data_IF_995415786641
#
_entry.id   IF_995415786641
#
_cell.length_a   1.000
_cell.length_b   1.000
_cell.length_c   1.000
_cell.angle_alpha   90.00
_cell.angle_beta   90.00
_cell.angle_gamma   90.00
#
_symmetry.space_group_name_H-M   'P 1'
#
loop_
_entity.id
_entity.type
_entity.pdbx_description
1 polymer ?
#
# COMPACT_ATOMS: atom_id res chain seq x y z
N UNK A 1 9.39 0.28 2.61
CA UNK A 1 8.07 0.18 3.73
C UNK A 1 6.88 1.21 2.38
N UNK A 2 6.06 0.45 1.72
CA UNK A 2 4.65 1.03 1.11
C UNK A 2 3.59 0.82 2.09
N UNK A 3 3.81 2.30 3.07
CA UNK A 3 2.44 2.59 4.08
C UNK A 3 1.21 2.84 3.05
N UNK A 4 0.19 2.24 3.53
CA UNK A 4 -0.90 2.72 2.83
C UNK A 4 -1.14 4.02 3.16
N UNK A 5 -0.68 5.14 2.33
CA UNK A 5 -0.91 6.53 2.41
C UNK A 5 -2.06 6.82 1.28
N UNK A 6 -2.75 7.56 1.99
CA UNK A 6 -3.96 8.26 1.29
C UNK A 6 -3.00 9.67 0.66
N UNK A 7 -3.50 9.84 -0.91
CA UNK A 7 -2.57 11.21 -0.86
C UNK A 7 -3.24 12.63 -0.91
N UNK A 8 -3.02 13.49 -0.34
CA UNK A 8 -3.18 14.51 -0.10
C UNK A 8 -2.27 15.28 -0.17
N UNK A 9 -1.97 16.74 -1.15
CA UNK A 9 -0.97 17.62 -1.04
C UNK A 9 -1.32 18.82 -0.22
N UNK A 10 -0.52 19.41 0.86
CA UNK A 10 -0.69 20.44 1.21
C UNK A 10 0.27 21.25 1.20
N UNK A 11 -0.62 22.22 0.48
CA UNK A 11 0.21 23.92 0.36
C UNK A 11 -0.30 24.61 1.38
N UNK A 12 -0.19 25.51 2.30
CA UNK A 12 -0.24 26.49 2.93
C UNK A 12 -0.13 28.02 2.23
N UNK A 13 -0.74 28.65 2.32
CA UNK A 13 -0.84 30.25 1.59
C UNK A 13 -1.55 31.37 2.60
N UNK A 14 -1.05 32.22 3.22
CA UNK A 14 -1.71 33.12 4.30
C UNK A 14 -2.69 34.13 3.40
N UNK A 15 -3.53 34.93 4.38
CA UNK A 15 -4.41 35.74 4.05
C UNK A 15 -3.93 37.25 3.42
N UNK A 16 -4.28 37.45 1.95
CA UNK A 16 -4.40 39.15 1.93
C UNK A 16 -5.90 39.30 1.45
N UNK A 17 -6.01 40.64 1.80
CA UNK A 17 -7.41 41.16 1.90
C UNK A 17 -7.51 42.26 0.55
N UNK A 18 -8.80 42.01 0.14
CA UNK A 18 -9.67 43.32 -0.72
C UNK A 18 -8.96 43.71 -2.13
N UNK A 19 -9.89 44.22 -3.02
CA UNK A 19 -11.68 44.27 -3.15
C UNK A 19 -12.21 44.32 -4.83
N UNK A 20 -13.73 43.64 -4.30
CA UNK A 20 -14.34 43.79 -5.54
C UNK A 20 -14.44 44.88 -6.26
N UNK A 21 -14.60 44.72 -7.60
CA UNK A 21 -15.44 45.25 -8.71
C UNK A 21 -16.21 44.52 -9.54
N UNK A 22 -17.62 45.17 -9.16
CA UNK A 22 -18.38 44.16 -10.73
C UNK A 22 -18.26 45.04 -11.49
N UNK A 23 -18.99 44.64 -13.14
CA UNK A 23 -19.14 45.03 -14.61
C UNK A 23 -19.82 44.18 -15.25
N UNK A 24 -20.93 44.40 -15.50
CA UNK A 24 -21.77 43.46 -16.16
C UNK A 24 -21.49 44.28 -18.07
N UNK A 25 -21.85 43.68 -18.93
CA UNK A 25 -21.90 43.89 -20.00
C UNK A 25 -23.04 43.84 -20.82
N UNK A 26 -24.55 43.87 -21.00
CA UNK A 26 -25.33 43.53 -21.94
C UNK A 26 -25.08 44.10 -23.49
N UNK A 27 -25.36 42.86 -24.19
CA UNK A 27 -26.29 43.07 -25.51
C UNK A 27 -25.86 41.84 -26.49
N UNK A 28 -27.54 41.56 -26.97
CA UNK A 28 -28.67 42.29 -27.15
C UNK A 28 -29.29 40.87 -28.27
N UNK A 29 -30.69 40.94 -28.06
CA UNK A 29 -31.85 41.08 -28.82
C UNK A 29 -31.49 39.72 -30.41
N UNK A 30 -32.74 39.22 -30.81
CA UNK A 30 -33.81 39.15 -31.52
C UNK A 30 -34.34 38.13 -31.84
N UNK A 31 -35.86 37.95 -31.84
CA UNK A 31 -37.21 37.45 -31.85
C UNK A 31 -37.12 35.89 -32.48
N UNK A 32 -38.60 36.25 -32.05
CA UNK A 32 -39.38 34.83 -32.16
C UNK A 32 -39.78 34.21 -34.00
N UNK A 33 -39.95 32.79 -33.77
CA UNK A 33 -41.71 31.96 -34.17
C UNK A 33 -41.58 31.09 -33.89
N UNK A 34 -42.70 30.24 -34.20
CA UNK A 34 -43.40 28.87 -33.48
C UNK A 34 -43.31 27.80 -34.70
N UNK A 35 -43.38 26.64 -34.24
CA UNK A 35 -43.99 25.77 -35.29
C UNK A 35 -43.21 23.97 -35.07
N UNK A 36 -44.11 22.98 -34.72
CA UNK A 36 -44.15 21.73 -34.85
C UNK A 36 -43.35 20.81 -34.18
N UNK A 37 -44.33 19.81 -33.92
CA UNK A 37 -44.16 18.08 -33.66
C UNK A 37 -43.00 17.57 -34.01
N UNK A 38 -42.33 16.86 -33.09
CA UNK A 38 -41.78 15.30 -33.42
C UNK A 38 -41.09 14.90 -32.41
N UNK A 39 -41.38 13.61 -31.70
CA UNK A 39 -41.09 13.13 -30.43
C UNK A 39 -39.31 12.52 -30.70
N UNK A 40 -38.62 13.20 -29.64
CA UNK A 40 -37.28 12.60 -29.07
C UNK A 40 -37.42 11.98 -27.64
N UNK A 41 -37.50 10.47 -27.62
CA UNK A 41 -36.77 9.64 -26.53
C UNK A 41 -35.82 10.10 -26.32
N UNK A 42 -36.03 10.76 -24.38
CA UNK A 42 -34.97 11.45 -22.99
C UNK A 42 -34.14 9.80 -23.67
N UNK A 43 -33.05 10.12 -24.00
CA UNK A 43 -31.73 8.90 -23.55
C UNK A 43 -31.92 9.53 -22.22
N UNK A 44 -31.99 9.07 -21.23
CA UNK A 44 -31.46 8.74 -19.47
C UNK A 44 -30.24 9.15 -19.87
N UNK A 45 -29.07 10.43 -19.27
CA UNK A 45 -28.04 10.40 -19.04
C UNK A 45 -27.30 9.64 -18.28
N UNK A 46 -26.16 8.89 -18.51
CA UNK A 46 -24.99 7.99 -17.89
C UNK A 46 -24.71 9.16 -17.01
N UNK A 47 -25.30 8.51 -15.68
CA UNK A 47 -24.98 9.00 -14.55
C UNK A 47 -23.44 9.33 -14.47
N UNK A 48 -22.30 9.97 -14.31
CA UNK A 48 -20.90 9.82 -14.08
C UNK A 48 -21.01 9.52 -13.05
N UNK A 49 -20.04 8.37 -12.73
CA UNK A 49 -19.75 8.15 -11.31
C UNK A 49 -18.62 8.92 -11.01
N UNK A 50 -19.04 9.90 -9.94
CA UNK A 50 -18.30 10.63 -9.03
C UNK A 50 -17.61 10.07 -8.52
N UNK A 51 -15.45 9.83 -8.97
CA UNK A 51 -14.95 9.51 -7.87
C UNK A 51 -15.10 10.31 -6.77
N UNK A 52 -15.66 10.34 -5.49
CA UNK A 52 -15.68 10.69 -4.52
C UNK A 52 -14.07 11.24 -3.68
N UNK A 53 -13.49 12.42 -3.61
CA UNK A 53 -12.83 12.82 -3.17
C UNK A 53 -13.15 13.09 -1.60
N UNK A 54 -13.67 12.12 -0.86
CA UNK A 54 -14.42 12.52 0.44
C UNK A 54 -12.69 12.59 1.06
N UNK A 55 -12.67 13.58 2.13
CA UNK A 55 -11.90 13.68 2.93
C UNK A 55 -12.23 12.11 4.08
N UNK A 56 -10.94 12.03 4.52
CA UNK A 56 -10.74 10.67 5.17
C UNK A 56 -10.74 11.08 6.56
N UNK A 57 -11.88 10.94 7.40
CA UNK A 57 -12.20 11.51 8.73
C UNK A 57 -11.09 10.42 9.60
N UNK A 58 -10.47 11.05 10.71
CA UNK A 58 -9.21 10.37 11.14
C UNK A 58 -9.64 8.53 11.83
N UNK A 59 -8.79 7.93 11.36
CA UNK A 59 -9.19 6.81 12.16
C UNK A 59 -9.27 6.65 13.65
N UNK A 60 -10.51 5.53 14.36
CA UNK A 60 -9.83 5.22 16.18
C UNK A 60 -8.98 4.32 15.80
N UNK A 61 -7.99 4.67 16.36
CA UNK A 61 -6.11 3.86 16.82
C UNK A 61 -6.65 3.55 18.03
N UNK A 62 -6.20 2.54 18.19
CA UNK A 62 -5.55 1.83 19.79
C UNK A 62 -3.72 1.53 19.24
N UNK A 63 -2.74 1.10 20.19
CA UNK A 63 -1.92 0.87 19.33
C UNK A 63 -1.40 -0.36 18.33
N UNK A 64 -2.59 -1.20 18.71
CA UNK A 64 -2.58 -2.93 17.86
C UNK A 64 -3.57 -2.78 17.26
N UNK A 65 -4.76 -1.60 16.93
CA UNK A 65 -5.60 -1.63 15.69
C UNK A 65 -6.06 -0.89 15.58
N UNK A 66 -6.28 -0.33 13.84
CA UNK A 66 -6.97 0.80 13.75
C UNK A 66 -8.11 0.50 13.21
N UNK A 67 -9.47 0.91 13.10
CA UNK A 67 -10.55 1.44 12.25
C UNK A 67 -10.46 2.38 11.16
N UNK A 68 -10.40 1.47 9.77
CA UNK A 68 -10.50 2.11 8.81
C UNK A 68 -12.07 2.55 8.29
N UNK A 69 -12.43 3.57 8.20
CA UNK A 69 -13.29 4.13 7.48
C UNK A 69 -13.50 4.27 6.25
N UNK A 70 -14.29 3.44 5.84
CA UNK A 70 -14.99 3.14 4.40
C UNK A 70 -16.22 4.02 4.41
N UNK A 71 -16.54 4.29 3.28
CA UNK A 71 -17.75 5.43 3.20
C UNK A 71 -18.80 4.83 3.73
N UNK A 72 -19.20 3.69 3.78
CA UNK A 72 -20.22 3.41 4.47
C UNK A 72 -20.22 2.16 5.46
N UNK A 73 -18.81 2.00 5.96
CA UNK A 73 -18.45 1.29 7.08
C UNK A 73 -17.13 0.87 6.93
N UNK A 74 -16.87 -0.01 8.31
CA UNK A 74 -15.82 0.37 9.06
C UNK A 74 -15.15 -1.23 9.04
N UNK A 75 -13.46 -1.12 9.26
CA UNK A 75 -12.64 -2.17 8.58
C UNK A 75 -11.58 -2.09 10.07
N UNK A 76 -11.90 -2.75 10.88
CA UNK A 76 -10.72 -2.88 12.30
C UNK A 76 -9.92 -3.76 11.49
N UNK A 77 -8.36 -3.84 11.83
CA UNK A 77 -7.03 -4.05 11.16
C UNK A 77 -6.15 -4.42 12.42
N UNK A 78 -5.05 -5.35 12.81
CA UNK A 78 -4.20 -5.39 13.56
C UNK A 78 -3.25 -4.00 12.49
N UNK A 79 -2.78 -3.15 13.26
CA UNK A 79 -1.55 -2.13 12.60
C UNK A 79 -0.42 -2.65 12.01
N UNK A 80 -0.03 -3.92 12.20
CA UNK A 80 0.97 -5.03 11.80
C UNK A 80 0.47 -5.95 10.78
N UNK A 81 0.68 -5.71 9.40
CA UNK A 81 0.37 -6.33 8.52
C UNK A 81 0.88 -7.18 8.20
N UNK A 82 0.76 -8.79 7.90
CA UNK A 82 1.21 -10.00 7.36
C UNK A 82 1.16 -9.71 6.10
N UNK A 83 2.44 -9.46 5.59
CA UNK A 83 2.66 -9.22 3.93
C UNK A 83 2.90 -10.51 3.45
N UNK A 84 2.24 -11.44 2.29
CA UNK A 84 2.35 -12.81 1.65
C UNK A 84 3.34 -12.58 0.64
N UNK A 85 3.31 -11.35 -0.10
CA UNK A 85 4.35 -10.86 -1.50
C UNK A 85 5.71 -11.89 -1.56
N UNK A 86 5.82 -12.69 -0.42
CA UNK A 86 7.25 -13.40 -0.46
C UNK A 86 6.64 -15.84 -1.03
N UNK A 87 5.49 -15.23 -1.14
CA UNK A 87 4.41 -16.19 -1.89
C UNK A 87 5.02 -16.24 -3.14
N UNK A 88 5.04 -15.08 -3.90
CA UNK A 88 5.20 -15.37 -5.17
C UNK A 88 5.86 -16.32 -5.99
N UNK A 89 6.46 -17.20 -5.26
CA UNK A 89 7.69 -18.14 -5.84
C UNK A 89 9.06 -17.91 -5.88
N UNK A 90 9.34 -16.37 -6.39
CA UNK A 90 10.44 -15.93 -6.39
C UNK A 90 11.72 -16.39 -5.01
N UNK A 91 10.98 -16.84 -3.77
CA UNK A 91 12.00 -16.84 -2.75
C UNK A 91 12.07 -18.21 -1.89
N UNK A 92 11.70 -19.00 -2.96
CA UNK A 92 12.13 -20.45 -2.81
C UNK A 92 10.66 -20.98 -2.39
N UNK A 93 11.02 -22.31 -2.63
CA UNK A 93 9.66 -23.39 -2.41
C UNK A 93 8.63 -23.47 -0.91
N UNK A 94 7.50 -23.36 -1.00
CA UNK A 94 6.87 -23.16 0.32
C UNK A 94 6.07 -24.78 0.20
N UNK A 95 6.35 -25.15 1.84
CA UNK A 95 5.59 -25.89 2.02
C UNK A 95 4.25 -25.76 2.90
N UNK A 96 3.00 -25.64 2.34
CA UNK A 96 1.91 -25.66 2.45
C UNK A 96 1.43 -26.11 3.93
N UNK A 97 1.45 -26.57 4.76
CA UNK A 97 1.29 -26.75 5.95
C UNK A 97 2.17 -26.06 7.15
N UNK A 98 3.44 -26.46 6.57
CA UNK A 98 4.57 -25.05 7.20
C UNK A 98 3.66 -23.64 7.44
N UNK A 99 3.58 -23.09 6.06
CA UNK A 99 2.82 -21.87 5.73
C UNK A 99 1.54 -21.85 7.01
N UNK A 100 0.84 -22.52 6.95
CA UNK A 100 -0.75 -22.66 7.45
C UNK A 100 -0.22 -22.43 9.03
N UNK A 101 0.32 -23.04 9.39
CA UNK A 101 1.01 -23.48 10.74
C UNK A 101 1.63 -21.99 11.28
N UNK A 102 2.42 -21.54 10.30
CA UNK A 102 3.41 -19.93 10.50
C UNK A 102 2.07 -18.91 10.18
N UNK A 103 0.72 -19.11 9.81
CA UNK A 103 -0.42 -18.17 9.77
C UNK A 103 -0.91 -18.35 11.06
N UNK A 104 -1.27 -19.63 11.46
CA UNK A 104 -2.00 -19.88 13.03
C UNK A 104 -1.22 -19.19 13.96
N UNK A 105 0.05 -19.31 13.89
CA UNK A 105 1.06 -18.51 15.16
C UNK A 105 0.88 -17.39 15.02
N UNK A 106 1.09 -16.18 14.12
CA UNK A 106 0.74 -14.94 13.93
C UNK A 106 -0.18 -14.63 14.32
N UNK A 107 -1.11 -15.58 14.01
CA UNK A 107 -2.86 -14.98 14.50
C UNK A 107 -2.56 -15.14 16.03
N UNK A 108 -2.44 -16.27 16.35
CA UNK A 108 -2.35 -16.73 17.61
C UNK A 108 -1.61 -15.11 18.62
N UNK A 109 -0.48 -15.13 17.65
CA UNK A 109 0.63 -13.52 18.25
C UNK A 109 -0.65 -12.84 18.67
N UNK A 110 -1.81 -12.44 18.14
CA UNK A 110 -2.88 -11.08 17.64
C UNK A 110 -1.87 -10.37 16.28
N UNK A 111 -1.08 -10.76 15.69
CA UNK A 111 -1.04 -10.18 14.37
C UNK A 111 -2.06 -10.85 13.14
N UNK A 112 -3.38 -10.72 13.26
CA UNK A 112 -4.54 -10.97 12.83
C UNK A 112 -4.97 -11.15 11.34
N UNK A 113 -4.10 -9.28 10.90
CA UNK A 113 -4.28 -8.93 9.61
C UNK A 113 -3.38 -9.57 8.15
N UNK A 114 -3.90 -10.22 7.30
CA UNK A 114 -2.81 -10.65 6.62
C UNK A 114 -3.03 -9.87 5.05
N UNK A 115 -1.94 -9.54 3.96
CA UNK A 115 -2.49 -8.80 2.90
C UNK A 115 -1.02 -9.51 1.99
N UNK A 116 -2.45 -9.81 1.14
CA UNK A 116 -2.33 -10.75 -0.38
C UNK A 116 -2.67 -9.69 -1.61
N UNK A 117 -2.12 -11.06 -2.87
CA UNK A 117 -2.63 -10.82 -3.71
C UNK A 117 -3.00 -11.79 -4.45
N UNK A 118 -3.96 -11.61 -5.84
CA UNK A 118 -4.02 -12.72 -6.72
C UNK A 118 -2.98 -13.14 -7.55
N UNK A 119 -1.84 -12.53 -7.71
CA UNK A 119 -0.55 -13.15 -8.11
C UNK A 119 0.66 -13.18 -7.01
N UNK A 120 0.40 -13.40 -6.03
CA UNK A 120 1.30 -13.99 -4.79
C UNK A 120 1.24 -15.52 -4.72
N UNK A 121 1.39 -16.09 -6.09
CA UNK A 121 1.24 -17.54 -5.56
C UNK A 121 0.27 -17.83 -5.50
N UNK A 122 -0.07 -19.08 -4.15
CA UNK A 122 -0.32 -19.58 -3.58
C UNK A 122 -0.88 -18.99 -2.34
N UNK A 123 -1.12 -17.07 -2.09
CA UNK A 123 -1.22 -16.65 -0.57
C UNK A 123 -3.07 -17.04 -0.43
N UNK A 124 -3.89 -16.50 -1.53
CA UNK A 124 -4.96 -16.62 -1.41
C UNK A 124 -5.43 -18.12 -1.00
N UNK A 125 -4.68 -19.09 -1.77
CA UNK A 125 -5.26 -20.53 -1.07
C UNK A 125 -4.49 -20.98 0.24
N UNK A 126 -3.44 -20.46 0.49
CA UNK A 126 -3.23 -20.59 1.99
C UNK A 126 -3.75 -20.02 2.68
N UNK A 127 -4.46 -18.81 2.71
CA UNK A 127 -5.26 -18.12 3.12
C UNK A 127 -6.96 -18.77 3.48
N UNK A 128 -7.10 -19.38 2.42
CA UNK A 128 -8.43 -20.24 2.85
C UNK A 128 -8.28 -21.46 3.27
N UNK A 129 -7.04 -22.36 3.41
CA UNK A 129 -6.90 -23.34 4.44
C UNK A 129 -6.52 -23.49 5.66
N UNK A 130 -5.77 -21.53 6.05
CA UNK A 130 -5.60 -21.13 7.27
C UNK A 130 -7.31 -20.58 8.00
N UNK A 131 -7.93 -20.12 7.14
CA UNK A 131 -9.48 -19.76 7.76
C UNK A 131 -10.19 -20.79 7.72
N UNK A 132 -10.25 -21.85 7.44
CA UNK A 132 -10.73 -23.12 7.75
C UNK A 132 -10.17 -23.66 9.03
N UNK A 133 -9.14 -23.94 9.59
CA UNK A 133 -8.36 -24.18 10.68
C UNK A 133 -8.92 -23.31 11.65
N UNK A 134 -8.93 -21.80 11.57
CA UNK A 134 -9.52 -20.95 12.33
C UNK A 134 -10.86 -21.77 12.93
N UNK A 135 -11.97 -21.71 11.67
CA UNK A 135 -13.30 -21.97 11.84
C UNK A 135 -13.17 -23.35 12.47
N UNK A 136 -12.22 -23.99 12.64
CA UNK A 136 -12.38 -25.46 13.30
C UNK A 136 -11.86 -25.61 14.19
N UNK A 137 -10.36 -25.32 14.72
CA UNK A 137 -9.31 -25.44 15.68
C UNK A 137 -9.67 -24.29 16.82
N UNK A 138 -10.84 -23.00 16.42
CA UNK A 138 -10.76 -21.85 17.63
C UNK A 138 -12.28 -21.14 17.75
N UNK A 139 -12.59 -20.45 18.84
CA UNK A 139 -13.77 -20.17 19.08
C UNK A 139 -14.32 -19.28 17.89
N UNK A 140 -15.48 -19.82 17.79
CA UNK A 140 -16.25 -18.52 16.88
C UNK A 140 -16.17 -17.06 16.66
N UNK A 141 -15.89 -16.36 17.62
CA UNK A 141 -15.48 -14.99 18.42
C UNK A 141 -14.35 -15.08 17.88
N UNK A 142 -13.31 -15.46 17.40
CA UNK A 142 -11.68 -15.36 17.03
C UNK A 142 -11.79 -15.46 15.67
N UNK A 143 -12.53 -15.88 14.72
CA UNK A 143 -12.85 -15.69 13.86
C UNK A 143 -13.05 -14.65 12.97
N UNK A 144 -13.73 -13.25 14.08
CA UNK A 144 -14.24 -12.10 13.52
C UNK A 144 -12.92 -10.94 13.96
N UNK A 145 -11.69 -11.80 14.52
CA UNK A 145 -11.04 -10.81 14.34
C UNK A 145 -10.17 -11.02 13.33
N UNK A 146 -9.82 -11.99 12.59
CA UNK A 146 -8.84 -12.52 11.41
C UNK A 146 -9.65 -11.76 10.06
N UNK A 147 -8.39 -11.28 9.66
CA UNK A 147 -8.89 -10.11 8.14
C UNK A 147 -8.03 -10.33 7.14
N UNK A 148 -8.44 -10.72 6.18
CA UNK A 148 -7.75 -10.91 4.63
C UNK A 148 -7.85 -9.58 3.64
N UNK A 149 -6.64 -9.33 3.72
CA UNK A 149 -6.78 -8.08 2.60
C UNK A 149 -6.15 -8.80 0.88
N UNK A 150 -6.85 -8.87 0.05
CA UNK A 150 -6.42 -8.95 -1.16
C UNK A 150 -6.09 -7.79 -2.00
N UNK A 151 -5.43 -7.83 -2.99
CA UNK A 151 -5.38 -6.99 -4.44
C UNK A 151 -5.71 -7.57 -5.55
N UNK A 152 -6.08 -7.20 -6.33
CA UNK A 152 -6.51 -7.63 -7.59
C UNK A 152 -5.78 -6.73 -8.36
N UNK A 153 -4.94 -7.84 -9.62
CA UNK A 153 -4.57 -6.91 -10.97
C UNK A 153 -4.74 -7.34 -12.24
N UNK A 154 -5.41 -7.04 -12.35
CA UNK A 154 -6.64 -7.28 -13.39
C UNK A 154 -5.18 -7.05 -14.99
N UNK A 155 -6.03 -7.83 -15.78
CA UNK A 155 -4.93 -7.95 -17.35
C UNK A 155 -5.72 -6.40 -17.79
N UNK A 156 -4.84 -5.94 -19.12
CA UNK A 156 -5.67 -4.55 -20.14
C UNK A 156 -6.68 -5.40 -20.47
N UNK A 157 -7.73 -5.43 -19.98
CA UNK A 157 -9.06 -5.26 -20.73
C UNK A 157 -10.25 -4.70 -20.12
N UNK A 158 -11.35 -4.76 -20.80
CA UNK A 158 -12.56 -4.04 -20.97
C UNK A 158 -12.66 -4.40 -19.61
N UNK A 159 -12.47 -3.30 -18.69
CA UNK A 159 -13.20 -3.37 -17.18
C UNK A 159 -14.62 -3.29 -17.03
N UNK A 160 -15.37 -4.68 -17.57
CA UNK A 160 -16.82 -4.68 -17.22
C UNK A 160 -17.09 -5.27 -15.97
N UNK A 161 -18.49 -4.80 -15.37
CA UNK A 161 -19.03 -5.51 -14.57
C UNK A 161 -18.96 -6.88 -14.51
N UNK A 162 -19.16 -7.91 -15.55
CA UNK A 162 -18.78 -9.08 -15.08
C UNK A 162 -18.11 -9.50 -15.66
N UNK A 163 -16.86 -9.02 -15.97
CA UNK A 163 -15.63 -8.97 -15.33
C UNK A 163 -15.07 -8.84 -14.21
N UNK A 164 -15.02 -7.96 -13.50
CA UNK A 164 -14.89 -7.71 -12.23
C UNK A 164 -15.82 -8.72 -11.47
N UNK A 165 -16.87 -8.69 -11.48
CA UNK A 165 -17.52 -9.96 -10.81
C UNK A 165 -16.87 -11.26 -10.82
N UNK A 166 -16.43 -12.09 -11.62
CA UNK A 166 -15.89 -13.14 -11.86
C UNK A 166 -14.34 -12.97 -11.04
N UNK A 167 -13.71 -11.82 -11.43
CA UNK A 167 -12.46 -11.83 -10.73
C UNK A 167 -12.24 -12.27 -9.27
N UNK A 168 -13.81 -11.30 -8.52
CA UNK A 168 -14.12 -11.16 -7.12
C UNK A 168 -14.65 -12.87 -6.50
N UNK A 169 -15.16 -13.43 -7.56
CA UNK A 169 -15.49 -14.80 -6.97
C UNK A 169 -14.07 -15.47 -7.29
N UNK A 170 -13.22 -15.44 -7.86
CA UNK A 170 -11.78 -16.54 -8.17
C UNK A 170 -11.73 -15.90 -6.74
N UNK A 171 -11.04 -14.69 -6.20
CA UNK A 171 -10.29 -14.99 -5.00
C UNK A 171 -11.27 -14.72 -3.94
N UNK A 172 -12.70 -14.96 -3.38
CA UNK A 172 -13.26 -14.93 -2.60
C UNK A 172 -13.34 -16.90 -2.52
N UNK A 173 -13.58 -17.30 -4.09
CA UNK A 173 -13.08 -19.10 -3.82
C UNK A 173 -12.08 -19.41 -3.91
N UNK A 174 -11.01 -18.50 -3.76
CA UNK A 174 -8.93 -19.33 -3.14
C UNK A 174 -9.39 -19.23 -1.95
N UNK A 175 -9.69 -18.09 -1.11
CA UNK A 175 -9.93 -17.43 0.43
C UNK A 175 -10.85 -18.38 0.94
N UNK A 176 -11.80 -19.24 0.47
CA UNK A 176 -12.68 -19.60 0.77
C UNK A 176 -13.22 -18.85 2.21
N UNK A 177 -13.85 -17.44 1.83
CA UNK A 177 -14.92 -16.79 2.26
C UNK A 177 -16.20 -16.11 1.25
N UNK A 178 -16.90 -16.09 2.11
CA UNK A 178 -18.47 -15.62 1.95
C UNK A 178 -18.49 -13.72 1.22
N UNK A 179 -17.73 -13.51 1.65
CA UNK A 179 -16.97 -12.00 1.26
C UNK A 179 -15.62 -11.66 1.63
N UNK A 180 -15.05 -10.39 0.59
CA UNK A 180 -13.52 -10.23 0.88
C UNK A 180 -13.82 -9.16 2.06
N UNK A 181 -13.05 -9.04 3.00
CA UNK A 181 -12.56 -8.13 3.92
C UNK A 181 -12.16 -6.75 2.97
N UNK A 182 -11.32 -6.74 2.65
CA UNK A 182 -10.52 -5.55 1.39
C UNK A 182 -10.24 -6.16 0.37
N UNK A 183 -10.87 -5.60 -1.30
CA UNK A 183 -10.04 -5.83 -2.34
C UNK A 183 -9.80 -4.45 -2.54
N UNK A 184 -8.30 -4.25 -2.67
CA UNK A 184 -7.75 -3.23 -3.19
C UNK A 184 -7.14 -2.84 -5.03
N UNK A 185 -8.03 -2.53 -5.40
CA UNK A 185 -7.75 -2.22 -7.20
C UNK A 185 -6.51 -2.32 -7.52
N UNK A 186 -5.35 -2.76 -8.02
CA UNK A 186 -3.77 -2.39 -8.20
C UNK A 186 -3.48 -2.93 -9.46
N UNK A 187 -2.27 -2.09 -10.11
CA UNK A 187 -1.97 -2.10 -11.60
C UNK A 187 -0.62 -2.54 -12.04
N UNK A 188 -0.29 -3.59 -12.78
CA UNK A 188 1.14 -3.53 -13.23
C UNK A 188 1.40 -2.36 -13.78
N UNK A 189 2.72 -2.36 -14.14
CA UNK A 189 3.06 -1.64 -14.80
C UNK A 189 4.96 -2.00 -15.25
N UNK A 190 4.88 -2.43 -16.24
CA UNK A 190 6.58 -2.81 -16.72
C UNK A 190 6.75 -1.31 -17.85
N UNK A 191 8.16 -0.82 -17.53
CA UNK A 191 8.49 0.09 -18.04
C UNK A 191 8.33 0.01 -19.62
N UNK A 192 7.48 1.05 -20.03
CA UNK A 192 7.08 1.04 -21.62
C UNK A 192 6.54 -0.34 -22.45
N UNK A 193 5.82 -1.42 -21.06
CA UNK A 193 4.88 -1.79 -21.86
C UNK A 193 6.53 -3.34 -21.83
N UNK A 194 7.43 -3.33 -21.63
CA UNK A 194 8.40 -4.30 -22.11
C UNK A 194 9.26 -3.82 -23.32
N UNK A 195 9.05 -3.07 -23.51
CA UNK A 195 10.30 -2.20 -24.67
C UNK A 195 11.64 -2.24 -24.71
N UNK A 196 11.86 -2.16 -23.39
CA UNK A 196 13.16 -2.28 -22.53
C UNK A 196 13.53 -3.69 -21.99
N UNK A 197 13.76 -4.40 -22.65
CA UNK A 197 14.15 -5.88 -22.64
C UNK A 197 15.71 -6.08 -23.62
N UNK A 198 16.30 -7.43 -23.27
CA UNK A 198 17.93 -7.33 -23.84
C UNK A 198 17.13 -7.85 -25.16
N UNK A 199 16.17 -8.22 -25.81
CA UNK A 199 15.24 -8.52 -26.79
C UNK A 199 14.97 -7.15 -28.00
N UNK A 200 15.17 -6.26 -27.33
CA UNK A 200 15.49 -4.37 -28.23
C UNK A 200 16.66 -4.12 -27.94
N UNK A 201 17.65 -3.81 -27.51
CA UNK A 201 18.96 -3.45 -28.12
C UNK A 201 20.59 -4.75 -28.36
N UNK A 202 20.65 -4.59 -29.41
CA UNK A 202 21.73 -4.00 -30.62
C UNK A 202 21.06 -3.31 -31.49
N UNK A 203 20.29 -2.12 -30.61
CA UNK A 203 20.26 -0.61 -30.43
C UNK A 203 21.53 -0.58 -29.78
N UNK A 204 22.87 0.51 -30.41
CA UNK A 204 24.07 -0.02 -29.62
C UNK A 204 24.16 0.08 -28.19
N UNK A 205 24.18 -0.94 -27.53
CA UNK A 205 24.39 -1.48 -26.35
C UNK A 205 25.35 -1.89 -24.94
N UNK A 206 26.52 -1.25 -25.49
CA UNK A 206 27.90 -1.85 -24.79
C UNK A 206 28.06 -0.87 -23.60
N UNK A 207 28.11 -1.10 -22.52
CA UNK A 207 28.46 -1.67 -21.42
C UNK A 207 27.48 -1.60 -19.83
N UNK A 208 28.07 -2.54 -19.01
CA UNK A 208 27.20 -2.26 -17.63
C UNK A 208 28.26 -2.10 -16.59
N UNK A 209 27.65 -1.44 -15.55
CA UNK A 209 27.78 -1.30 -14.18
C UNK A 209 28.57 -2.11 -13.02
N UNK A 210 29.60 -1.55 -12.48
CA UNK A 210 30.06 -2.43 -11.39
C UNK A 210 30.28 -2.03 -9.87
N UNK A 211 28.96 -3.12 -8.98
CA UNK A 211 29.70 -2.72 -7.62
C UNK A 211 29.03 -4.37 -6.95
N UNK A 212 29.19 -4.39 -5.93
CA UNK A 212 29.58 -5.61 -5.13
C UNK A 212 27.49 -6.03 -5.31
N UNK A 213 27.47 -8.04 -5.00
CA UNK A 213 26.07 -8.17 -5.47
C UNK A 213 24.95 -8.07 -4.44
N UNK A 214 24.18 -7.48 -5.25
CA UNK A 214 23.14 -6.99 -4.32
C UNK A 214 21.62 -8.12 -4.89
N UNK A 215 22.05 -9.44 -4.29
CA UNK A 215 21.33 -11.02 -5.02
C UNK A 215 20.38 -11.17 -5.20
N UNK A 216 19.22 -9.58 -4.82
CA UNK A 216 17.87 -9.81 -5.40
C UNK A 216 17.76 -8.71 -5.84
N UNK A 217 16.40 -8.16 -6.71
CA UNK A 217 16.07 -7.28 -7.52
C UNK A 217 15.23 -6.14 -6.60
N UNK A 218 14.72 -6.66 -5.20
CA UNK A 218 14.43 -5.90 -4.27
C UNK A 218 15.43 -4.88 -3.65
N UNK A 219 16.16 -5.55 -3.34
CA UNK A 219 17.35 -4.73 -2.86
C UNK A 219 17.99 -3.93 -3.72
N UNK A 220 18.16 -4.17 -4.80
CA UNK A 220 18.66 -2.91 -5.73
C UNK A 220 17.69 -1.90 -6.22
N UNK A 221 16.43 -2.13 -5.93
CA UNK A 221 14.97 -1.53 -6.14
C UNK A 221 15.71 -0.56 -4.60
N UNK A 222 15.84 -0.83 -3.38
CA UNK A 222 16.07 0.35 -2.43
C UNK A 222 16.92 0.53 -2.46
N UNK A 223 18.24 0.19 -2.86
CA UNK A 223 19.66 1.06 -3.22
C UNK A 223 19.00 2.22 -3.47
N UNK A 224 18.15 2.08 -5.42
CA UNK A 224 17.88 3.42 -5.87
C UNK A 224 17.24 4.19 -4.98
N UNK A 225 16.44 3.62 -4.22
CA UNK A 225 16.03 4.41 -3.24
C UNK A 225 17.21 5.71 -2.44
N UNK A 226 17.54 4.59 -1.95
CA UNK A 226 18.72 5.24 -0.90
C UNK A 226 20.06 6.46 -1.70
N UNK A 227 20.08 5.74 -2.82
CA UNK A 227 20.90 6.59 -4.12
C UNK A 227 20.33 8.30 -3.96
N UNK A 228 19.14 8.06 -4.62
CA UNK A 228 17.98 9.34 -4.92
C UNK A 228 17.77 10.29 -3.93
N UNK A 229 17.83 9.22 -2.36
CA UNK A 229 17.31 9.88 -1.44
C UNK A 229 18.77 11.11 -0.89
N UNK A 230 19.67 10.63 -0.63
CA UNK A 230 20.66 11.17 0.20
C UNK A 230 22.34 10.37 0.07
N UNK A 231 22.09 9.21 -0.80
CA UNK A 231 23.25 8.74 -0.96
C UNK A 231 23.68 7.70 0.10
N UNK A 232 24.66 6.92 -0.04
CA UNK A 232 24.97 5.49 1.34
C UNK A 232 25.53 6.43 2.46
N UNK A 233 26.65 7.49 2.29
CA UNK A 233 26.36 8.44 3.82
C UNK A 233 25.67 8.64 4.45
N UNK A 234 24.14 9.36 4.24
CA UNK A 234 23.40 9.46 4.98
C UNK A 234 22.94 8.59 5.10
N UNK A 235 22.13 7.12 4.35
CA UNK A 235 22.17 6.56 4.73
C UNK A 235 22.64 5.36 6.15
N UNK A 236 24.17 5.63 6.20
CA UNK A 236 24.55 5.45 7.38
C UNK A 236 24.47 5.99 8.36
N UNK A 237 24.54 7.35 8.29
CA UNK A 237 23.69 8.11 9.46
C UNK A 237 22.58 7.66 9.85
N UNK A 238 21.70 7.37 8.93
CA UNK A 238 20.40 6.98 9.86
C UNK A 238 20.65 5.49 10.39
N UNK A 239 20.78 4.73 9.67
CA UNK A 239 21.45 4.15 10.11
C UNK A 239 22.37 3.53 11.74
N UNK A 240 23.02 4.46 11.85
CA UNK A 240 23.65 4.59 13.23
C UNK A 240 22.91 5.30 13.94
N UNK A 241 22.15 6.32 13.92
CA UNK A 241 21.08 6.83 14.44
C UNK A 241 19.80 5.98 15.45
N UNK A 242 19.49 5.07 14.15
CA UNK A 242 18.32 3.99 14.56
C UNK A 242 19.18 2.94 15.63
N UNK A 243 20.18 2.74 15.22
CA UNK A 243 21.43 1.85 16.18
C UNK A 243 21.33 2.46 17.50
N UNK A 244 21.73 3.74 17.91
CA UNK A 244 21.24 4.58 19.03
C UNK A 244 20.02 4.44 19.65
N UNK A 245 18.93 4.68 18.73
CA UNK A 245 17.60 4.71 19.62
C UNK A 245 17.09 3.61 20.04
N UNK A 246 17.83 2.05 18.95
CA UNK A 246 17.22 0.73 19.09
C UNK A 246 17.95 -0.08 20.46
N UNK A 247 19.55 0.29 20.67
CA UNK A 247 20.11 -0.10 21.66
C UNK A 247 19.39 0.56 22.94
N UNK A 248 18.94 2.03 23.07
CA UNK A 248 18.10 2.82 24.20
C UNK A 248 17.27 2.09 24.49
N UNK A 249 16.35 1.18 23.64
CA UNK A 249 14.63 0.42 24.08
C UNK A 249 15.02 -0.61 24.12
N UNK A 250 16.51 -1.73 23.77
CA UNK A 250 16.46 -2.92 23.54
C UNK A 250 16.06 -3.40 23.04
N UNK A 251 15.34 -2.84 21.66
CA UNK A 251 15.15 -3.53 20.31
C UNK A 251 15.88 -3.16 19.20
N UNK A 252 15.36 -3.81 17.78
CA UNK A 252 15.86 -4.17 16.65
C UNK A 252 15.66 -2.62 16.01
N UNK A 253 16.98 -2.16 14.60
CA UNK A 253 16.76 -1.01 13.95
C UNK A 253 15.30 -1.32 13.13
N UNK A 254 15.22 -2.92 12.78
CA UNK A 254 13.67 -2.86 11.74
C UNK A 254 12.62 -2.33 12.51
N UNK A 255 12.79 -2.80 13.84
CA UNK A 255 11.74 -2.38 15.02
C UNK A 255 11.21 -0.37 15.15
N UNK A 256 12.48 0.09 15.09
CA UNK A 256 12.27 1.64 15.07
C UNK A 256 12.06 1.94 14.38
N UNK A 257 11.93 1.81 12.89
CA UNK A 257 11.92 2.36 11.95
C UNK A 257 10.52 2.13 11.74
N UNK A 258 9.54 0.80 12.06
CA UNK A 258 8.26 0.58 11.33
C UNK A 258 7.48 1.40 12.51
N UNK A 259 7.94 1.57 13.86
CA UNK A 259 7.53 2.74 15.19
C UNK A 259 7.46 3.40 14.72
N UNK A 260 8.27 4.36 14.17
CA UNK A 260 8.63 5.60 13.52
C UNK A 260 7.22 5.50 12.20
N UNK A 261 7.05 4.82 11.40
CA UNK A 261 6.20 4.94 10.60
C UNK A 261 4.72 5.06 10.96
N UNK A 262 4.17 3.83 11.78
CA UNK A 262 3.05 3.79 12.43
C UNK A 262 2.67 4.92 13.33
N UNK A 263 4.13 6.15 13.72
CA UNK A 263 3.33 7.44 14.26
C UNK A 263 2.70 8.26 13.84
N UNK A 264 3.08 7.87 12.52
CA UNK A 264 2.59 9.01 11.50
C UNK A 264 1.25 9.28 11.28
N UNK A 265 0.84 10.56 11.28
CA UNK A 265 -0.76 10.84 11.35
C UNK A 265 -1.85 9.89 10.55
N UNK A 266 -0.88 9.91 9.45
CA UNK A 266 -1.74 9.06 8.35
C UNK A 266 -1.67 7.53 7.74
N UNK A 267 -0.94 7.14 9.06
CA UNK A 267 -0.62 5.59 8.69
C UNK A 267 -1.60 4.59 9.61
N UNK A 268 -2.52 3.92 8.89
CA UNK A 268 -3.15 3.44 9.57
C UNK A 268 -2.06 1.83 10.22
N UNK A 269 -1.39 1.09 9.20
CA UNK A 269 -0.74 -0.07 9.39
C UNK A 269 0.46 -0.03 8.79
N UNK A 270 1.57 -0.34 9.14
CA UNK A 270 2.73 -1.20 8.19
C UNK A 270 2.72 -2.73 8.23
N UNK A 271 3.40 -2.50 7.03
CA UNK A 271 3.42 -4.40 6.18
C UNK A 271 4.48 -4.87 6.28
N UNK A 272 4.94 -5.81 7.02
CA UNK A 272 6.24 -6.84 7.31
C UNK A 272 6.03 -7.96 6.27
N UNK A 273 6.95 -8.03 5.47
CA UNK A 273 7.07 -9.53 5.52
C UNK A 273 6.91 -10.86 5.41
N UNK A 274 6.50 -11.85 5.29
CA UNK A 274 6.47 -13.46 6.39
C UNK A 274 6.96 -14.20 5.08
N UNK A 275 8.22 -14.78 5.55
CA UNK A 275 8.69 -15.94 5.02
C UNK A 275 7.94 -17.59 5.98
N UNK A 276 6.92 -17.04 5.76
CA UNK A 276 5.75 -18.71 6.20
C UNK A 276 6.40 -20.24 6.70
N UNK A 277 7.06 -20.58 7.18
CA UNK A 277 7.65 -22.03 7.39
C UNK A 277 8.75 -21.74 7.27
N UNK A 278 9.59 -20.46 7.53
CA UNK A 278 10.81 -20.07 7.27
C UNK A 278 11.57 -19.35 8.29
N UNK A 279 11.22 -18.13 8.05
CA UNK A 279 11.64 -17.08 9.24
C UNK A 279 10.37 -16.55 9.79
N UNK A 280 9.71 -16.22 10.73
CA UNK A 280 8.53 -15.74 11.50
C UNK A 280 8.41 -14.52 11.65
N UNK A 281 9.90 -13.62 12.75
CA UNK A 281 9.88 -12.56 13.12
C UNK A 281 8.84 -12.11 13.96
N UNK A 282 7.94 -12.96 14.80
CA UNK A 282 6.64 -12.47 15.44
C UNK A 282 6.93 -11.88 16.67
N UNK A 283 7.56 -12.22 17.02
CA UNK A 283 8.29 -11.54 18.69
C UNK A 283 8.65 -9.94 18.85
N UNK A 284 9.43 -9.82 17.20
CA UNK A 284 10.23 -8.26 16.73
C UNK A 284 8.91 -7.34 16.08
N UNK A 285 7.74 -7.98 15.31
CA UNK A 285 6.84 -7.95 15.03
C UNK A 285 6.06 -7.10 16.20
N UNK A 286 5.64 -7.82 17.61
CA UNK A 286 4.88 -7.60 18.43
C UNK A 286 6.00 -6.22 19.74
N UNK A 287 7.15 -6.55 19.35
CA UNK A 287 8.14 -5.23 20.06
C UNK A 287 7.65 -4.07 19.70
N UNK A 288 6.96 -3.71 18.23
CA UNK A 288 6.48 -2.71 17.51
C UNK A 288 5.83 -2.01 18.32
N UNK A 289 4.50 -2.46 18.91
CA UNK A 289 3.97 -2.13 19.77
C UNK A 289 3.94 -1.86 21.35
N UNK A 290 5.28 -2.42 22.20
CA UNK A 290 5.25 -1.89 23.02
C UNK A 290 6.75 -0.80 23.15
N UNK A 291 7.10 -0.59 21.95
CA UNK A 291 8.23 0.34 21.55
C UNK A 291 7.20 2.27 21.51
N UNK A 292 7.36 3.05 22.65
CA UNK A 292 7.28 4.55 22.77
C UNK A 292 8.40 5.11 22.19
N UNK A 293 8.37 5.87 20.90
CA UNK A 293 9.79 6.49 20.86
C UNK A 293 9.52 8.22 21.49
N UNK A 294 10.46 8.55 22.41
CA UNK A 294 10.22 9.85 23.06
C UNK A 294 10.73 10.88 21.86
N UNK A 295 10.41 12.66 22.58
CA UNK A 295 10.70 13.56 21.86
C UNK A 295 12.02 13.54 20.87
N UNK A 296 12.95 12.96 22.19
CA UNK A 296 14.49 12.99 21.57
C UNK A 296 14.89 12.23 20.29
N UNK A 297 14.34 10.89 20.83
CA UNK A 297 14.28 10.16 19.65
C UNK A 297 13.48 10.37 18.19
N UNK A 298 12.63 11.11 18.02
CA UNK A 298 11.91 11.72 17.42
C UNK A 298 13.02 13.10 16.45
N UNK A 299 13.16 13.81 17.38
CA UNK A 299 14.18 14.79 16.57
C UNK A 299 15.41 14.37 16.33
N UNK A 300 16.12 13.26 16.98
CA UNK A 300 17.19 12.21 16.05
C UNK A 300 16.53 11.68 14.82
N UNK A 301 15.30 11.46 14.37
CA UNK A 301 15.23 10.73 13.73
C UNK A 301 15.17 11.57 12.57
N UNK A 302 14.28 13.21 12.73
CA UNK A 302 13.69 14.27 12.26
C UNK A 302 15.23 14.62 11.38
N UNK A 303 16.25 15.32 12.52
CA UNK A 303 17.22 15.62 12.07
C UNK A 303 18.03 15.21 10.80
N UNK A 304 18.04 13.66 10.40
CA UNK A 304 18.58 12.89 9.41
C UNK A 304 18.18 13.02 8.43
N UNK A 305 16.65 13.03 8.71
CA UNK A 305 15.60 12.96 7.70
C UNK A 305 15.58 14.00 6.63
N UNK A 306 16.03 15.41 7.35
CA UNK A 306 15.63 16.82 6.67
C UNK A 306 16.93 16.82 5.93
N UNK A 307 18.05 16.11 5.97
CA UNK A 307 19.16 16.23 5.45
C UNK A 307 18.65 16.03 3.81
N UNK A 308 18.08 14.54 3.69
CA UNK A 308 17.53 13.88 2.86
C UNK A 308 16.29 14.87 1.38
N UNK A 309 16.56 14.50 -0.03
CA UNK A 309 15.47 15.30 -0.74
C UNK A 309 14.50 14.41 -0.95
N UNK A 310 13.29 15.07 -0.82
CA UNK A 310 12.40 14.90 -0.86
C UNK A 310 11.96 13.81 -2.21
N UNK A 311 11.73 12.68 -1.91
CA UNK A 311 11.54 11.57 -3.16
C UNK A 311 10.61 11.70 -3.62
N UNK A 312 9.46 12.12 -3.40
CA UNK A 312 8.16 12.77 -4.33
C UNK A 312 8.87 13.67 -5.29
N UNK A 313 9.62 14.89 -5.15
CA UNK A 313 10.14 15.33 -5.87
C UNK A 313 11.13 15.24 -6.49
N UNK A 314 12.05 14.09 -6.40
CA UNK A 314 13.24 13.52 -7.08
C UNK A 314 12.65 12.31 -8.07
N UNK A 315 11.86 11.39 -7.63
CA UNK A 315 11.51 10.28 -7.90
C UNK A 315 10.05 10.78 -8.70
N UNK A 316 9.42 11.04 -7.99
CA UNK A 316 7.85 10.74 -8.58
C UNK A 316 6.86 9.96 -7.55
N UNK A 317 5.35 9.85 -7.92
CA UNK A 317 4.54 9.27 -7.68
C UNK A 317 5.63 7.77 -7.59
N UNK A 318 4.75 6.92 -7.22
CA UNK A 318 5.05 5.28 -6.94
C UNK A 318 5.08 4.65 -8.70
N UNK A 319 5.93 4.32 -9.06
CA UNK A 319 6.53 3.56 -10.07
C UNK A 319 7.26 4.58 -10.89
N UNK A 320 7.30 6.17 -10.70
CA UNK A 320 8.38 7.37 -11.51
C UNK A 320 9.61 6.67 -11.42
N UNK A 321 10.08 5.53 -10.23
CA UNK A 321 11.23 5.37 -10.17
C UNK A 321 12.07 4.48 -11.73
N UNK A 322 11.17 4.06 -12.02
CA UNK A 322 10.65 3.35 -13.59
C UNK A 322 10.58 4.20 -14.98
N UNK A 323 10.25 5.27 -14.25
CA UNK A 323 9.90 6.26 -15.45
C UNK A 323 10.43 7.37 -15.75
N UNK A 324 11.38 7.35 -14.78
CA UNK A 324 12.78 9.03 -15.34
C UNK A 324 13.83 8.27 -15.93
N UNK A 325 14.39 6.63 -16.38
CA UNK A 325 15.42 6.38 -16.68
C UNK A 325 15.61 6.62 -18.25
#
# INVERSE_FOLDING_TARGET
MTGLSLPHSVSNFPPTNFPLSCSASRNGLLRRTAGGCSGIKKRRGVAAVRCCTAPAEAAQTNNRTATLKIVNDTLDICRILNGMWQTSGGWGTIDRNDAVEAMLKHADAGLTTFDMADHYGPAEDLFGIFINRVRRERPPEYLETVRGLTKWVPPPVKMTRTFVQKSIDISRKRMDVASLDMLQFHWYGTVMGGLLSEKFLDTNFRIPFSGPPLSTPSLQKYKRMVDAWGGWSLFQELLKTLKKIANKHAVSIPTVAVRYILDQPSVAGSMIGVRLGLSEHIKESNDVFSLALDQEDMQHIEHVTEKGKDLQNVIGDCGDEYRRA
#
